data_IF_472111969031
#
_entry.id   IF_472111969031
#
_cell.length_a   1.000
_cell.length_b   1.000
_cell.length_c   1.000
_cell.angle_alpha   90.00
_cell.angle_beta   90.00
_cell.angle_gamma   90.00
#
_symmetry.space_group_name_H-M   'P 1'
#
loop_
_entity.id
_entity.type
_entity.pdbx_description
1 polymer ?
#
# COMPACT_ATOMS: atom_id res chain seq x y z
N UNK A 1 -11.72 7.56 16.97
CA UNK A 1 -10.51 7.79 15.75
C UNK A 1 -10.62 9.39 15.75
N UNK A 2 -9.14 9.90 15.30
CA UNK A 2 -9.40 11.37 14.90
C UNK A 2 -9.60 11.49 13.32
N UNK A 3 -10.63 12.09 13.77
CA UNK A 3 -11.94 12.91 12.37
C UNK A 3 -11.26 13.57 11.72
N UNK A 4 -10.10 14.40 11.92
CA UNK A 4 -9.30 14.84 10.83
C UNK A 4 -8.70 13.67 9.87
N UNK A 5 -8.12 13.20 10.55
CA UNK A 5 -7.73 12.09 9.85
C UNK A 5 -8.24 10.84 8.70
N UNK A 6 -9.28 10.68 9.38
CA UNK A 6 -10.52 10.21 8.66
C UNK A 6 -11.25 10.86 7.60
N UNK A 7 -11.10 12.15 7.71
CA UNK A 7 -11.59 13.07 6.57
C UNK A 7 -10.45 13.61 5.31
N UNK A 8 -9.02 13.61 5.78
CA UNK A 8 -8.27 13.18 5.27
C UNK A 8 -8.23 11.57 4.43
N UNK A 9 -7.94 10.92 4.94
CA UNK A 9 -8.37 9.51 4.09
C UNK A 9 -9.67 9.63 3.50
N UNK A 10 -10.94 10.05 3.36
CA UNK A 10 -12.23 9.82 2.69
C UNK A 10 -11.82 11.00 1.59
N UNK A 11 -11.55 12.12 1.76
CA UNK A 11 -11.80 13.33 1.14
C UNK A 11 -10.50 13.70 0.37
N UNK A 12 -9.24 13.98 0.50
CA UNK A 12 -8.39 14.79 0.34
C UNK A 12 -7.75 13.91 -0.88
N UNK A 13 -7.79 15.01 -1.86
CA UNK A 13 -6.57 14.73 -3.09
C UNK A 13 -5.34 14.31 -2.64
N UNK A 14 -5.07 13.07 -3.56
CA UNK A 14 -3.50 12.44 -3.51
C UNK A 14 -3.97 11.39 -3.76
N UNK A 15 -2.12 10.61 -3.47
CA UNK A 15 -1.99 9.14 -3.91
C UNK A 15 -1.71 8.48 -2.69
N UNK A 16 -1.67 7.00 -2.49
CA UNK A 16 -0.76 7.14 -1.18
C UNK A 16 0.55 6.14 -1.65
N UNK A 17 1.69 6.40 -1.11
CA UNK A 17 2.98 6.39 -1.82
C UNK A 17 3.09 5.02 -0.93
N UNK A 18 3.71 3.86 -1.31
CA UNK A 18 3.82 2.56 -0.97
C UNK A 18 5.66 2.26 -0.73
N UNK A 19 5.66 2.12 0.60
CA UNK A 19 7.26 2.15 0.63
C UNK A 19 7.54 1.07 1.52
N UNK A 20 6.61 0.19 1.38
CA UNK A 20 6.66 -1.04 2.70
C UNK A 20 7.27 -2.29 2.29
N UNK A 21 8.86 -2.03 0.85
CA UNK A 21 9.14 -3.10 0.59
C UNK A 21 9.93 -3.78 2.04
N UNK A 22 9.30 -5.42 1.54
CA UNK A 22 9.98 -6.29 2.54
C UNK A 22 10.56 -8.09 2.47
N UNK A 23 11.34 -7.95 2.88
CA UNK A 23 11.63 -9.60 2.91
C UNK A 23 12.37 -9.62 1.93
N UNK A 24 11.86 -10.93 0.55
CA UNK A 24 12.84 -10.52 -0.58
C UNK A 24 12.58 -9.54 -1.56
N UNK A 25 11.46 -8.94 -1.30
CA UNK A 25 11.04 -7.64 -2.12
C UNK A 25 12.24 -6.35 -1.65
N UNK A 26 13.14 -6.36 -1.10
CA UNK A 26 14.11 -5.34 -0.52
C UNK A 26 15.07 -5.14 -1.19
N UNK A 27 15.79 -6.08 -1.18
CA UNK A 27 16.97 -6.45 -2.40
C UNK A 27 16.59 -6.23 -3.53
N UNK A 28 15.21 -6.59 -4.35
CA UNK A 28 14.98 -6.24 -5.74
C UNK A 28 14.95 -4.69 -5.53
N UNK A 29 14.60 -3.61 -4.85
CA UNK A 29 14.24 -2.66 -4.66
C UNK A 29 15.39 -2.14 -4.62
N UNK A 30 16.68 -2.22 -4.00
CA UNK A 30 17.75 -1.54 -3.71
C UNK A 30 18.49 -2.14 -5.11
N UNK A 31 18.73 -3.48 -5.86
CA UNK A 31 18.58 -2.98 -7.29
C UNK A 31 18.43 -2.42 -8.00
N UNK A 32 17.20 -2.32 -7.78
CA UNK A 32 16.55 -1.29 -9.37
C UNK A 32 17.13 0.19 -9.10
N UNK A 33 17.26 0.25 -7.57
CA UNK A 33 17.67 1.92 -7.14
C UNK A 33 19.46 2.04 -7.64
N UNK A 34 19.67 1.08 -8.09
CA UNK A 34 21.35 1.10 -8.28
C UNK A 34 22.13 0.51 -6.79
N UNK A 35 22.01 0.02 -6.09
CA UNK A 35 22.43 -0.75 -4.97
C UNK A 35 22.56 -2.20 -5.07
N UNK A 36 23.24 -2.53 -5.54
CA UNK A 36 23.39 -4.27 -5.20
C UNK A 36 23.75 -5.06 -4.52
N UNK A 37 23.94 -6.45 -4.23
CA UNK A 37 23.98 -7.02 -2.80
C UNK A 37 24.91 -7.14 -2.29
N UNK A 38 26.22 -6.66 -3.23
CA UNK A 38 27.45 -6.65 -2.64
C UNK A 38 27.76 -5.77 -1.93
N UNK A 39 26.72 -4.73 -2.21
CA UNK A 39 26.91 -2.97 -1.22
C UNK A 39 26.55 -3.15 0.26
N UNK A 40 26.38 -4.62 0.72
CA UNK A 40 25.39 -5.12 2.20
C UNK A 40 25.75 -5.89 2.52
N UNK A 41 26.63 -6.26 3.88
CA UNK A 41 27.38 -8.05 4.22
C UNK A 41 26.09 -8.43 5.21
N UNK A 42 24.98 -7.68 5.87
CA UNK A 42 23.95 -8.13 6.71
C UNK A 42 22.85 -7.60 6.65
N UNK A 43 21.68 -7.93 7.15
CA UNK A 43 20.28 -7.59 6.91
C UNK A 43 20.21 -6.08 7.81
N UNK A 44 20.81 -6.11 8.65
CA UNK A 44 20.87 -4.62 9.38
C UNK A 44 21.21 -3.40 7.82
N UNK A 45 22.47 -3.70 7.65
CA UNK A 45 22.70 -3.07 6.39
C UNK A 45 22.06 -2.27 5.04
N UNK A 46 21.45 -3.31 5.23
CA UNK A 46 20.42 -3.95 3.59
C UNK A 46 19.01 -2.81 4.34
N UNK A 47 18.70 -3.27 5.57
CA UNK A 47 17.35 -2.00 6.45
C UNK A 47 17.87 -1.03 6.21
N UNK A 48 19.41 -0.38 6.44
CA UNK A 48 19.93 1.19 6.30
C UNK A 48 20.00 1.61 5.38
N UNK A 49 20.23 1.27 4.14
CA UNK A 49 20.42 1.46 2.63
C UNK A 49 18.60 1.61 2.16
N UNK A 50 18.04 0.33 2.86
CA UNK A 50 16.50 1.14 2.39
C UNK A 50 16.04 2.07 2.72
N UNK A 51 16.32 2.33 3.83
CA UNK A 51 16.23 3.49 4.83
C UNK A 51 16.45 4.38 4.49
N UNK A 52 17.76 4.77 4.16
CA UNK A 52 17.85 6.10 3.18
C UNK A 52 17.66 6.13 1.75
N UNK A 53 17.19 5.17 1.06
CA UNK A 53 16.75 5.51 0.13
C UNK A 53 15.00 6.06 0.29
N UNK A 54 14.56 5.38 1.16
CA UNK A 54 13.41 5.91 1.18
C UNK A 54 12.73 7.17 2.71
N UNK A 55 14.35 7.95 3.04
CA UNK A 55 14.18 8.97 3.71
C UNK A 55 14.57 10.08 2.32
N UNK A 56 15.17 9.27 1.31
CA UNK A 56 15.71 10.37 -0.27
C UNK A 56 14.27 10.83 -0.72
N UNK A 57 13.36 9.54 -0.98
CA UNK A 57 12.29 9.55 -1.42
C UNK A 57 11.20 10.94 -0.82
N UNK A 58 11.04 10.51 0.64
CA UNK A 58 10.32 11.30 1.74
C UNK A 58 10.57 12.59 1.33
N UNK A 59 11.96 13.01 1.48
CA UNK A 59 12.53 14.39 1.72
C UNK A 59 12.09 15.12 0.34
N UNK A 60 11.83 14.65 -1.09
CA UNK A 60 12.00 15.14 -2.54
C UNK A 60 11.09 16.51 -2.04
N UNK A 61 10.81 17.54 -2.69
CA UNK A 61 10.27 18.73 -2.22
C UNK A 61 8.94 18.42 -2.84
N UNK A 62 8.27 17.54 -4.00
CA UNK A 62 6.97 16.76 -4.15
C UNK A 62 6.70 15.94 -3.60
N UNK A 63 7.32 15.11 -2.98
CA UNK A 63 6.58 14.33 -1.68
C UNK A 63 6.10 15.33 -0.53
N UNK A 64 4.85 15.71 -0.90
CA UNK A 64 4.27 16.91 -0.18
C UNK A 64 2.40 16.46 -0.12
N UNK A 65 1.94 16.80 0.82
CA UNK A 65 0.40 16.62 1.09
C UNK A 65 -0.50 16.85 0.23
N UNK A 66 0.29 18.00 -1.00
CA UNK A 66 -0.86 18.47 -1.66
C UNK A 66 -0.84 17.34 -3.15
N UNK A 67 0.27 16.24 -3.24
CA UNK A 67 -0.03 15.05 -3.97
C UNK A 67 -0.40 13.67 -3.22
N UNK A 68 0.81 13.84 -2.01
CA UNK A 68 0.64 12.14 -1.21
C UNK A 68 -0.67 12.22 0.35
N UNK A 69 -1.33 11.63 0.08
CA UNK A 69 -2.28 11.66 0.74
C UNK A 69 -1.83 10.35 2.20
N UNK A 70 -1.26 9.54 2.13
CA UNK A 70 -0.52 8.62 3.07
C UNK A 70 0.72 7.97 2.46
N UNK A 71 1.70 7.20 3.08
CA UNK A 71 2.49 6.33 3.06
C UNK A 71 2.41 5.39 3.86
N UNK A 72 2.60 3.93 2.88
CA UNK A 72 2.82 2.69 4.00
C UNK A 72 4.24 2.38 4.32
N UNK A 73 4.40 1.90 5.46
CA UNK A 73 6.09 1.44 5.83
C UNK A 73 5.87 0.35 5.85
N UNK A 74 7.03 -0.14 6.12
CA UNK A 74 7.32 -1.43 6.65
C UNK A 74 7.80 -1.50 8.29
N UNK A 75 7.77 -2.53 9.11
CA UNK A 75 7.57 -2.29 10.55
C UNK A 75 8.98 -1.36 10.93
N UNK A 76 10.28 -2.09 10.31
CA UNK A 76 11.61 -1.45 10.94
C UNK A 76 11.69 0.07 9.96
N UNK A 77 11.02 0.64 9.66
CA UNK A 77 10.99 2.13 9.06
C UNK A 77 9.84 3.18 10.07
N UNK A 78 9.09 2.32 11.18
CA UNK A 78 8.49 3.18 11.51
C UNK A 78 9.44 3.73 13.37
N UNK A 79 10.43 2.52 13.43
CA UNK A 79 11.22 2.99 14.53
C UNK A 79 12.31 3.94 14.17
N UNK A 80 12.49 3.58 13.15
CA UNK A 80 14.18 4.79 12.45
C UNK A 80 13.35 6.27 12.12
N UNK A 81 14.42 7.00 12.18
CA UNK A 81 14.13 8.91 11.94
C UNK A 81 14.86 8.81 10.92
N UNK A 82 13.53 10.18 10.73
CA UNK A 82 13.95 11.27 9.39
C UNK A 82 14.39 12.48 10.06
N UNK A 83 15.62 13.18 9.79
CA UNK A 83 16.02 14.50 10.44
C UNK A 83 15.83 14.25 12.22
N UNK A 84 16.32 13.46 13.41
CA UNK A 84 15.65 13.38 14.59
C UNK A 84 14.49 13.21 14.95
N UNK A 85 13.66 12.58 13.96
CA UNK A 85 12.15 12.40 14.38
C UNK A 85 11.99 10.93 13.63
N UNK A 86 10.95 10.14 14.50
CA UNK A 86 10.80 8.91 14.08
C UNK A 86 10.08 9.32 12.59
N UNK A 87 9.56 8.28 12.02
CA UNK A 87 9.86 8.33 10.54
C UNK A 87 7.85 8.68 10.20
N UNK A 88 7.24 7.97 10.56
CA UNK A 88 5.54 8.25 11.31
C UNK A 88 5.33 10.00 11.67
N UNK A 89 6.11 10.21 12.42
CA UNK A 89 5.31 11.52 13.20
C UNK A 89 6.12 12.69 11.96
N UNK A 90 7.11 12.18 11.36
CA UNK A 90 7.91 13.42 10.10
C UNK A 90 6.90 13.38 9.16
N UNK A 91 6.70 12.30 8.92
CA UNK A 91 5.44 12.04 7.51
C UNK A 91 3.77 12.59 8.31
N UNK A 92 3.27 12.50 9.43
CA UNK A 92 2.28 13.37 9.94
C UNK A 92 2.60 15.15 10.67
N UNK A 93 3.51 14.97 11.35
CA UNK A 93 3.35 16.38 12.07
C UNK A 93 4.79 17.46 11.26
N UNK A 94 5.36 17.12 9.79
CA UNK A 94 6.31 17.79 9.44
C UNK A 94 5.33 17.89 7.85
N UNK A 95 4.78 16.95 7.28
CA UNK A 95 3.56 16.81 6.00
C UNK A 95 2.41 16.70 5.93
N UNK A 96 2.06 16.70 7.05
CA UNK A 96 0.43 16.47 6.99
C UNK A 96 0.49 14.90 6.34
N UNK A 97 1.12 14.10 6.13
CA UNK A 97 0.16 12.48 4.99
C UNK A 97 0.37 11.61 6.25
N UNK A 98 -0.70 10.56 5.63
CA UNK A 98 -1.01 9.87 7.25
C UNK A 98 -0.57 8.51 6.96
N UNK A 99 0.54 8.29 7.86
CA UNK A 99 1.34 7.07 7.96
C UNK A 99 0.47 5.75 8.01
N UNK A 100 0.79 4.83 7.40
CA UNK A 100 0.37 3.15 7.61
C UNK A 100 1.42 2.12 7.60
N UNK A 101 1.42 1.41 8.33
CA UNK A 101 2.03 0.35 8.17
C UNK A 101 1.44 -0.85 7.94
N UNK A 102 2.81 -1.75 7.16
CA UNK A 102 2.72 -3.20 6.94
C UNK A 102 2.57 -4.24 8.12
N UNK A 103 1.54 -4.76 7.87
CA UNK A 103 1.24 -5.84 9.62
C UNK A 103 1.48 -7.42 9.07
N UNK A 104 1.00 -7.92 7.65
CA UNK A 104 1.48 -8.63 7.11
C UNK A 104 2.89 -9.30 7.24
N UNK A 105 3.07 -10.67 7.35
CA UNK A 105 4.40 -11.43 8.18
C UNK A 105 4.85 -12.30 6.76
N UNK A 106 4.11 -12.19 5.61
CA UNK A 106 4.77 -12.22 4.76
C UNK A 106 3.58 -13.84 4.03
N UNK A 107 3.55 -14.24 2.90
CA UNK A 107 2.79 -15.32 1.99
C UNK A 107 2.89 -16.37 2.45
N UNK A 108 1.83 -17.34 2.80
CA UNK A 108 2.10 -18.78 2.98
C UNK A 108 2.67 -19.36 1.40
N UNK A 109 2.50 -20.89 1.10
CA UNK A 109 2.35 -21.55 -0.08
C UNK A 109 1.07 -21.15 -0.67
N UNK A 110 1.42 -21.38 -1.94
CA UNK A 110 0.39 -21.42 -2.63
C UNK A 110 -0.72 -22.84 -2.76
N UNK A 111 -2.18 -22.43 -2.36
CA UNK A 111 -3.09 -23.65 -2.46
C UNK A 111 -4.31 -23.01 -2.48
N UNK A 112 -4.99 -23.79 -3.43
CA UNK A 112 -6.49 -23.46 -3.82
C UNK A 112 -6.32 -22.37 -5.00
N UNK A 113 -5.60 -22.30 -5.59
CA UNK A 113 -4.85 -20.77 -6.77
C UNK A 113 -4.63 -19.67 -5.80
N UNK A 114 -4.40 -19.71 -4.44
CA UNK A 114 -4.28 -18.33 -3.83
C UNK A 114 -2.89 -18.51 -2.70
N UNK A 115 -2.24 -16.88 -2.62
CA UNK A 115 -1.65 -17.24 -1.16
C UNK A 115 -1.77 -16.63 0.07
N UNK A 116 -2.23 -17.12 1.12
CA UNK A 116 -2.60 -16.56 2.16
C UNK A 116 -1.49 -15.74 2.74
N UNK A 117 -1.71 -14.93 3.80
CA UNK A 117 -1.24 -14.43 4.78
C UNK A 117 -0.55 -15.64 5.51
N UNK A 118 0.62 -15.76 5.88
CA UNK A 118 1.10 -16.00 7.25
C UNK A 118 0.58 -15.93 8.46
N UNK A 119 0.02 -16.80 9.33
CA UNK A 119 -0.49 -16.19 10.53
C UNK A 119 0.56 -15.07 11.32
N UNK A 120 -0.13 -14.31 11.65
CA UNK A 120 0.00 -13.03 12.29
C UNK A 120 0.42 -12.75 13.75
N UNK A 121 1.88 -13.94 13.88
CA UNK A 121 1.94 -13.85 15.52
C UNK A 121 2.18 -13.05 16.21
N UNK A 122 2.93 -11.47 15.52
CA UNK A 122 3.69 -10.70 15.88
C UNK A 122 2.55 -9.05 16.14
N UNK A 123 1.10 -9.31 15.45
CA UNK A 123 0.00 -8.76 15.29
C UNK A 123 -0.34 -7.63 16.37
N UNK A 124 -0.29 -8.31 17.70
CA UNK A 124 -0.71 -6.94 18.82
C UNK A 124 0.05 -6.19 19.32
N UNK A 125 1.72 -6.72 19.54
CA UNK A 125 2.56 -5.87 19.64
C UNK A 125 2.92 -5.09 18.66
N UNK A 126 2.99 -5.35 17.60
CA UNK A 126 3.02 -4.49 16.46
C UNK A 126 2.15 -3.38 16.57
N UNK A 127 1.02 -3.44 16.80
CA UNK A 127 -0.28 -2.57 16.75
C UNK A 127 -0.02 -1.64 18.47
N UNK A 128 0.26 -2.15 19.16
CA UNK A 128 0.79 -1.11 20.26
C UNK A 128 1.50 -0.31 19.99
N UNK A 129 2.82 -0.81 19.21
CA UNK A 129 3.98 0.00 19.08
C UNK A 129 3.74 0.83 17.71
N UNK A 130 2.41 0.92 16.99
CA UNK A 130 1.92 1.59 15.92
C UNK A 130 1.51 2.68 16.52
N UNK A 131 0.64 2.41 17.71
CA UNK A 131 -0.23 3.55 18.19
C UNK A 131 0.91 4.43 18.97
N UNK A 132 1.72 4.18 19.55
CA UNK A 132 2.58 4.39 19.99
C UNK A 132 3.49 5.88 19.29
N UNK A 133 3.50 5.31 17.51
CA UNK A 133 4.05 5.63 16.70
C UNK A 133 3.25 7.19 15.68
N UNK A 134 2.38 7.41 16.37
CA UNK A 134 0.90 7.58 15.64
C UNK A 134 -0.06 7.28 14.12
N UNK A 135 0.38 6.23 13.82
CA UNK A 135 -0.10 5.11 12.81
C UNK A 135 -1.44 5.38 12.58
N UNK A 136 -2.06 5.79 11.54
CA UNK A 136 -3.50 5.91 11.27
C UNK A 136 -3.85 4.91 10.83
N UNK A 137 -3.54 3.77 10.05
CA UNK A 137 -3.69 2.61 9.67
C UNK A 137 -2.65 1.53 9.56
N UNK A 138 -3.39 0.44 8.93
CA UNK A 138 -2.40 -0.51 8.39
C UNK A 138 -2.68 -1.33 7.13
N UNK A 139 -1.75 -1.79 6.54
CA UNK A 139 -1.95 -2.78 5.35
C UNK A 139 -1.59 -4.26 5.59
N UNK A 140 -1.83 -5.45 4.88
CA UNK A 140 -1.94 -6.31 4.57
C UNK A 140 -2.10 -7.01 3.29
N UNK A 141 -1.24 -7.93 3.17
CA UNK A 141 -1.63 -8.92 1.79
C UNK A 141 -1.58 -9.87 1.50
N UNK A 142 -2.35 -10.42 0.45
CA UNK A 142 -2.42 -11.61 -0.18
C UNK A 142 -2.90 -12.25 -1.60
N UNK A 143 -2.25 -12.98 -2.35
CA UNK A 143 -2.17 -12.64 -3.81
C UNK A 143 -3.48 -14.05 -4.01
N UNK A 144 -3.68 -13.83 -4.99
CA UNK A 144 -4.83 -14.47 -5.88
C UNK A 144 -3.77 -15.25 -7.28
N UNK A 145 -3.58 -15.97 -7.30
CA UNK A 145 -2.72 -16.49 -8.58
C UNK A 145 -3.30 -17.11 -9.89
N UNK A 146 -4.34 -18.08 -9.40
CA UNK A 146 -5.55 -18.58 -10.16
C UNK A 146 -6.80 -18.78 -9.77
N UNK A 147 -7.69 -19.12 -11.19
CA UNK A 147 -9.05 -19.03 -11.13
C UNK A 147 -9.48 -20.02 -9.86
N UNK A 148 -10.24 -19.96 -8.69
CA UNK A 148 -10.26 -20.68 -7.50
C UNK A 148 -11.12 -20.46 -6.82
N UNK A 149 -12.66 -20.17 -6.84
CA UNK A 149 -13.85 -19.66 -6.33
C UNK A 149 -13.26 -19.71 -4.46
N UNK A 150 -13.21 -20.96 -4.01
CA UNK A 150 -12.94 -21.38 -2.66
C UNK A 150 -11.60 -20.79 -2.28
N UNK A 151 -10.45 -21.08 -2.69
CA UNK A 151 -9.28 -20.01 -2.51
C UNK A 151 -9.56 -18.50 -2.46
N UNK A 152 -10.27 -18.09 -3.43
CA UNK A 152 -10.55 -15.73 -3.54
C UNK A 152 -11.41 -16.03 -2.25
N UNK A 153 -12.52 -16.91 -1.61
CA UNK A 153 -13.30 -16.83 -0.70
C UNK A 153 -12.47 -16.63 0.72
N UNK A 154 -11.23 -17.75 0.93
CA UNK A 154 -10.41 -17.47 1.87
C UNK A 154 -9.75 -16.70 2.00
N UNK A 155 -9.51 -15.60 0.91
CA UNK A 155 -8.17 -14.70 1.01
C UNK A 155 -9.10 -13.51 1.53
N UNK A 156 -10.24 -13.36 1.11
CA UNK A 156 -10.99 -12.45 1.49
C UNK A 156 -11.77 -12.62 3.17
N UNK A 157 -11.91 -13.78 3.15
CA UNK A 157 -12.70 -14.08 4.60
C UNK A 157 -11.40 -13.88 5.48
N UNK A 158 -10.48 -14.37 5.33
CA UNK A 158 -9.20 -14.00 6.27
C UNK A 158 -8.46 -12.84 6.27
N UNK A 159 -8.41 -11.68 5.33
CA UNK A 159 -8.00 -10.33 5.84
C UNK A 159 -9.34 -9.81 6.51
N UNK A 160 -10.81 -9.78 6.32
CA UNK A 160 -11.57 -9.70 7.32
C UNK A 160 -11.86 -9.92 8.27
N UNK A 161 -11.12 -11.09 8.38
CA UNK A 161 -10.56 -11.91 10.26
C UNK A 161 -9.61 -10.71 10.74
N UNK A 162 -8.62 -10.07 10.07
CA UNK A 162 -7.83 -9.87 10.80
C UNK A 162 -7.97 -7.69 10.61
N UNK A 163 -8.79 -7.23 9.71
CA UNK A 163 -9.36 -6.19 9.51
C UNK A 163 -10.18 -6.25 11.01
N UNK A 164 -11.50 -7.01 10.99
CA UNK A 164 -11.52 -6.73 12.20
C UNK A 164 -10.71 -6.66 13.61
N UNK A 165 -10.08 -7.26 13.78
CA UNK A 165 -8.65 -7.10 15.07
C UNK A 165 -8.22 -6.02 14.95
N UNK A 166 -7.60 -5.71 13.94
CA UNK A 166 -7.13 -4.80 13.46
C UNK A 166 -8.03 -3.37 13.79
N UNK A 167 -9.25 -2.87 13.32
CA UNK A 167 -10.48 -2.22 13.94
C UNK A 167 -10.51 -2.13 15.60
N UNK A 168 -10.83 -3.40 16.08
CA UNK A 168 -10.84 -3.15 17.36
C UNK A 168 -9.81 -2.06 18.11
N UNK A 169 -8.61 -2.34 17.41
CA UNK A 169 -7.46 -1.29 18.39
C UNK A 169 -7.39 0.08 17.71
N UNK A 170 -8.28 0.21 17.20
CA UNK A 170 -8.65 1.81 16.78
C UNK A 170 -7.73 2.26 15.22
N UNK A 171 -7.60 1.07 14.50
CA UNK A 171 -6.27 1.54 13.69
C UNK A 171 -8.07 1.33 12.11
N UNK A 172 -7.35 1.76 11.00
CA UNK A 172 -7.73 1.69 9.60
C UNK A 172 -7.23 0.23 8.80
N UNK A 173 -7.65 -0.54 8.58
CA UNK A 173 -6.50 -1.51 8.09
C UNK A 173 -6.94 -1.15 6.29
N UNK A 174 -6.09 -1.38 5.05
CA UNK A 174 -6.10 -1.80 4.06
C UNK A 174 -6.24 -3.02 3.69
N UNK A 175 -6.99 -3.29 3.31
CA UNK A 175 -7.16 -4.57 2.52
C UNK A 175 -6.61 -4.77 1.46
N UNK A 176 -6.06 -6.13 1.45
CA UNK A 176 -4.93 -6.15 -0.10
C UNK A 176 -5.17 -7.39 -0.62
N UNK A 177 -5.92 -7.78 -1.40
CA UNK A 177 -6.25 -8.99 -1.67
C UNK A 177 -5.72 -9.05 -3.07
N UNK A 178 -4.20 -9.14 -4.01
CA UNK A 178 -4.09 -8.78 -4.91
C UNK A 178 -4.81 -9.62 -6.00
N UNK A 179 -4.65 -9.96 -6.76
CA UNK A 179 -4.96 -10.74 -7.91
C UNK A 179 -3.86 -9.85 -9.17
N UNK A 180 -3.07 -11.75 -9.33
CA UNK A 180 -1.57 -11.48 -10.14
C UNK A 180 -1.83 -10.91 -11.47
N UNK A 181 -1.72 -9.82 -11.69
CA UNK A 181 -1.63 -9.41 -13.68
C UNK A 181 -1.14 -10.23 -14.15
N UNK A 182 -0.98 -11.52 -14.02
CA UNK A 182 -0.37 -12.44 -14.94
C UNK A 182 -1.71 -13.84 -14.96
N UNK A 183 -2.40 -13.66 -13.64
CA UNK A 183 -3.50 -14.77 -13.48
C UNK A 183 -4.18 -15.05 -14.89
N UNK A 184 -4.62 -16.33 -14.92
CA UNK A 184 -5.61 -17.00 -16.31
C UNK A 184 -6.96 -15.98 -15.69
N UNK A 185 -7.66 -16.34 -16.54
CA UNK A 185 -9.12 -15.60 -15.81
C UNK A 185 -9.03 -14.38 -15.05
N UNK A 186 -7.93 -13.46 -15.33
CA UNK A 186 -7.88 -12.15 -14.29
C UNK A 186 -9.30 -11.42 -14.13
N UNK A 187 -9.87 -11.04 -15.29
CA UNK A 187 -11.22 -10.17 -15.23
C UNK A 187 -12.03 -11.51 -14.56
N UNK A 188 -12.34 -12.81 -14.39
CA UNK A 188 -13.62 -13.34 -13.99
C UNK A 188 -13.01 -13.24 -12.88
N UNK A 189 -11.77 -13.54 -12.23
CA UNK A 189 -11.59 -13.81 -10.45
C UNK A 189 -11.79 -12.28 -10.15
N UNK A 190 -11.76 -11.20 -10.23
CA UNK A 190 -11.84 -9.92 -10.22
C UNK A 190 -13.51 -9.25 -9.70
N UNK A 191 -14.44 -10.21 -11.06
CA UNK A 191 -15.80 -10.41 -10.44
C UNK A 191 -16.47 -11.11 -9.40
N UNK A 192 -15.37 -12.39 -9.12
CA UNK A 192 -15.72 -13.03 -7.82
C UNK A 192 -15.06 -12.18 -6.58
N UNK A 193 -14.22 -11.66 -6.69
CA UNK A 193 -13.37 -10.74 -5.91
C UNK A 193 -14.50 -9.72 -5.37
N UNK A 194 -14.98 -8.76 -6.27
CA UNK A 194 -15.49 -7.79 -5.71
C UNK A 194 -17.00 -8.76 -5.29
N UNK A 195 -17.56 -9.64 -5.19
CA UNK A 195 -18.46 -9.92 -4.86
C UNK A 195 -18.58 -10.86 -3.27
N UNK A 196 -17.29 -11.02 -3.27
CA UNK A 196 -16.77 -11.72 -2.09
C UNK A 196 -16.94 -10.29 -0.89
N UNK A 197 -16.10 -9.25 -1.72
CA UNK A 197 -15.09 -7.65 -0.55
C UNK A 197 -17.21 -7.27 -0.53
N UNK A 198 -18.25 -7.31 -1.25
CA UNK A 198 -19.34 -6.44 -0.83
C UNK A 198 -20.11 -7.49 0.30
N UNK A 199 -19.70 -8.55 0.09
CA UNK A 199 -20.46 -9.72 1.14
C UNK A 199 -19.94 -9.60 2.71
N UNK A 200 -18.64 -9.32 2.96
CA UNK A 200 -17.54 -9.26 3.53
C UNK A 200 -17.84 -7.47 4.11
N UNK A 201 -17.90 -6.37 3.50
CA UNK A 201 -18.34 -5.40 3.58
C UNK A 201 -19.39 -5.34 4.73
N UNK A 202 -20.37 -5.80 4.19
CA UNK A 202 -22.07 -5.69 4.21
C UNK A 202 -21.88 -6.10 6.29
N UNK A 203 -21.25 -6.81 6.30
CA UNK A 203 -20.99 -7.66 8.07
C UNK A 203 -20.40 -6.74 8.66
N UNK A 204 -19.97 -5.92 8.73
CA UNK A 204 -18.69 -4.91 9.29
C UNK A 204 -20.05 -3.66 9.98
N UNK A 205 -19.51 -3.66 11.09
CA UNK A 205 -20.08 -2.68 11.90
C UNK A 205 -20.45 -0.80 11.07
N UNK A 206 -21.19 -0.07 11.58
CA UNK A 206 -21.43 0.93 10.82
C UNK A 206 -19.93 1.74 11.04
N UNK A 207 -19.19 1.80 12.02
CA UNK A 207 -18.46 2.59 12.60
C UNK A 207 -17.02 2.10 11.91
N UNK A 208 -17.02 0.42 11.29
CA UNK A 208 -16.22 -0.04 10.87
C UNK A 208 -15.28 0.47 9.92
N UNK A 209 -14.42 1.40 10.25
CA UNK A 209 -13.88 1.87 8.30
C UNK A 209 -13.06 0.77 7.75
N UNK A 210 -12.79 1.09 6.85
CA UNK A 210 -11.58 0.34 5.89
C UNK A 210 -11.35 1.07 4.62
N UNK A 211 -9.80 0.56 3.74
CA UNK A 211 -9.85 1.07 2.77
C UNK A 211 -9.50 -0.51 1.95
N UNK A 212 -9.77 -0.30 0.59
CA UNK A 212 -9.14 -1.72 0.00
C UNK A 212 -8.18 -1.28 -1.12
N UNK A 213 -6.91 -2.06 -1.02
CA UNK A 213 -5.97 -2.06 -2.23
C UNK A 213 -6.04 -3.22 -3.48
N UNK A 214 -6.54 -2.81 -4.70
CA UNK A 214 -6.75 -3.81 -5.80
C UNK A 214 -6.08 -3.73 -6.33
N UNK A 215 -5.45 -5.04 -7.28
CA UNK A 215 -5.04 -5.11 -8.53
C UNK A 215 -5.96 -3.83 -9.49
N UNK A 216 -5.53 -3.01 -10.03
CA UNK A 216 -5.62 -2.41 -11.29
C UNK A 216 -7.16 -3.52 -12.49
N UNK A 217 -8.37 -2.90 -12.42
CA UNK A 217 -9.11 -4.16 -13.15
C UNK A 217 -8.92 -3.84 -14.67
N UNK A 218 -9.06 -5.66 -15.40
CA UNK A 218 -10.02 -5.68 -16.67
C UNK A 218 -10.65 -4.87 -17.07
N UNK A 219 -12.00 -4.88 -16.02
CA UNK A 219 -13.08 -3.74 -16.76
C UNK A 219 -12.75 -2.74 -15.55
N UNK A 220 -13.21 -1.27 -17.03
CA UNK A 220 -13.14 -0.51 -16.23
C UNK A 220 -13.83 0.39 -15.20
N UNK A 221 -13.62 0.87 -14.13
CA UNK A 221 -14.47 1.03 -13.16
C UNK A 221 -15.09 -0.36 -12.27
N UNK A 222 -14.56 -1.93 -12.59
CA UNK A 222 -15.37 -2.48 -11.68
C UNK A 222 -15.43 -2.76 -10.67
N UNK A 223 -14.49 -1.77 -9.53
CA UNK A 223 -14.73 -1.55 -7.87
C UNK A 223 -15.60 -0.24 -7.57
N UNK A 224 -16.32 -0.11 -8.57
CA UNK A 224 -16.80 1.96 -8.51
C UNK A 224 -17.74 1.66 -7.53
N UNK A 225 -19.13 0.48 -7.32
CA UNK A 225 -19.44 0.12 -6.70
C UNK A 225 -19.20 -0.11 -5.22
N UNK A 226 -18.40 -0.33 -4.79
CA UNK A 226 -17.94 -0.43 -3.28
C UNK A 226 -17.95 1.12 -2.76
N UNK A 227 -17.99 1.56 -3.15
CA UNK A 227 -18.13 3.20 -2.90
C UNK A 227 -19.65 3.63 -2.24
N UNK A 228 -20.39 2.83 -2.96
CA UNK A 228 -21.84 2.94 -2.26
C UNK A 228 -21.49 2.39 -0.61
N UNK A 229 -20.98 1.79 0.02
CA UNK A 229 -20.75 1.44 1.24
C UNK A 229 -19.77 2.57 2.21
N UNK A 230 -20.70 3.16 2.74
CA UNK A 230 -19.99 3.92 3.79
C UNK A 230 -18.53 3.71 4.23
N UNK A 231 -18.54 2.31 4.81
CA UNK A 231 -17.41 1.69 5.72
C UNK A 231 -15.88 2.03 4.61
N UNK A 232 -16.40 2.24 3.20
CA UNK A 232 -15.21 2.22 2.38
C UNK A 232 -14.50 3.72 2.47
N UNK A 233 -13.43 4.24 3.22
CA UNK A 233 -13.34 5.32 3.49
C UNK A 233 -12.02 5.95 1.85
N UNK A 234 -11.58 4.73 0.85
CA UNK A 234 -11.12 5.02 -0.41
C UNK A 234 -10.65 3.42 -0.70
N UNK A 235 -10.22 3.61 -1.88
CA UNK A 235 -10.24 2.51 -2.88
C UNK A 235 -8.70 2.67 -3.67
N UNK A 236 -7.68 2.13 -3.39
CA UNK A 236 -6.67 2.24 -3.86
C UNK A 236 -6.30 1.28 -4.74
N UNK A 237 -5.26 1.36 -5.76
CA UNK A 237 -4.96 0.66 -6.57
C UNK A 237 -3.34 0.30 -6.66
N UNK A 238 -3.14 -1.30 -6.69
CA UNK A 238 -1.54 -1.38 -7.09
C UNK A 238 -1.16 -1.36 -8.22
N UNK A 239 0.23 -1.86 -8.72
CA UNK A 239 0.72 -1.66 -10.06
C UNK A 239 1.05 -3.01 -10.46
N UNK A 240 0.88 -4.08 -9.52
CA UNK A 240 0.99 -5.22 -9.69
C UNK A 240 2.49 -6.07 -10.47
N UNK A 241 2.68 -4.80 -11.39
CA UNK A 241 4.00 -5.56 -12.25
C UNK A 241 4.27 -4.76 -13.39
N UNK A 242 2.94 -3.54 -13.72
CA UNK A 242 2.94 -2.69 -14.57
C UNK A 242 3.87 -2.18 -14.23
N UNK A 243 3.64 -1.20 -16.12
CA UNK A 243 5.75 -0.25 -16.15
C UNK A 243 4.27 1.05 -15.39
N UNK A 244 5.08 2.33 -15.07
CA UNK A 244 4.25 3.16 -14.56
C UNK A 244 3.47 3.86 -15.48
N UNK A 245 4.10 3.88 -16.71
CA UNK A 245 3.00 4.35 -18.26
C UNK A 245 1.77 3.60 -18.07
N UNK A 246 1.46 2.49 -18.03
CA UNK A 246 0.58 1.28 -18.33
C UNK A 246 -0.46 1.69 -16.62
N UNK A 247 0.14 1.75 -15.49
CA UNK A 247 -0.14 1.62 -14.40
C UNK A 247 -1.21 3.22 -14.59
N UNK A 248 -0.87 4.15 -14.80
CA UNK A 248 -1.30 5.50 -14.77
C UNK A 248 -2.49 5.24 -16.30
N UNK A 249 -2.61 4.65 -16.99
CA UNK A 249 -3.25 4.77 -18.49
C UNK A 249 -4.48 3.81 -17.48
N UNK A 250 -4.24 2.78 -17.17
CA UNK A 250 -5.33 1.88 -16.19
C UNK A 250 -6.02 2.64 -14.99
N UNK A 251 -5.25 3.58 -14.18
CA UNK A 251 -5.82 4.07 -13.45
C UNK A 251 -6.71 4.89 -13.74
N UNK A 252 -6.51 6.07 -14.58
CA UNK A 252 -6.96 7.27 -14.99
C UNK A 252 -8.32 6.37 -15.64
N UNK A 253 -8.78 5.40 -16.01
CA UNK A 253 -10.04 4.86 -16.52
C UNK A 253 -10.85 4.02 -15.29
N UNK A 254 -10.31 4.48 -13.83
CA UNK A 254 -11.05 3.66 -12.97
C UNK A 254 -11.15 5.22 -12.08
N UNK A 255 -12.39 5.48 -11.76
CA UNK A 255 -13.07 6.87 -11.19
C UNK A 255 -12.71 6.63 -9.53
N UNK A 256 -12.70 7.64 -9.12
CA UNK A 256 -12.60 7.68 -7.73
C UNK A 256 -11.06 6.37 -7.13
N UNK A 257 -10.66 5.68 -7.91
CA UNK A 257 -9.64 5.49 -7.73
C UNK A 257 -8.05 5.97 -7.66
N UNK A 258 -7.74 5.80 -6.58
CA UNK A 258 -6.08 6.82 -6.50
C UNK A 258 -5.29 5.57 -6.65
N UNK A 259 -3.53 6.35 -6.61
CA UNK A 259 -2.53 5.14 -6.73
C UNK A 259 -2.22 4.64 -5.24
N UNK A 260 -1.68 3.59 -5.34
CA UNK A 260 -1.11 3.05 -4.08
C UNK A 260 0.17 2.34 -4.93
N UNK A 261 1.21 3.16 -5.30
CA UNK A 261 2.02 2.65 -6.42
C UNK A 261 3.48 2.44 -5.59
N UNK A 262 4.05 1.23 -5.93
CA UNK A 262 5.53 1.19 -5.45
C UNK A 262 6.57 1.41 -6.30
N UNK A 263 6.72 0.23 -7.11
CA UNK A 263 7.95 -0.20 -8.38
C UNK A 263 7.49 0.72 -9.11
N UNK A 264 6.13 1.40 -9.86
CA UNK A 264 5.73 2.51 -10.75
C UNK A 264 5.87 4.12 -10.14
N UNK A 265 5.84 4.44 -8.46
CA UNK A 265 6.43 5.24 -8.38
C UNK A 265 8.18 5.25 -8.04
N UNK A 266 8.88 4.34 -8.12
CA UNK A 266 10.31 4.11 -7.50
C UNK A 266 10.99 3.99 -9.46
N UNK A 267 10.16 3.94 -10.25
CA UNK A 267 10.79 3.50 -11.69
C UNK A 267 11.54 4.61 -12.21
N UNK A 268 12.67 4.02 -12.66
CA UNK A 268 14.07 5.31 -13.31
C UNK A 268 14.77 5.75 -11.84
N UNK A 269 14.60 5.91 -10.70
CA UNK A 269 15.06 6.22 -9.76
C UNK A 269 16.56 6.13 -9.05
N UNK A 270 17.61 6.50 -9.60
CA UNK A 270 18.92 6.25 -9.05
C UNK A 270 19.59 6.32 -8.18
N UNK A 271 20.42 5.70 -7.38
CA UNK A 271 20.95 6.57 -5.98
C UNK A 271 22.09 7.29 -6.14
N UNK A 272 22.72 7.06 -7.68
CA UNK A 272 23.76 7.53 -7.92
C UNK A 272 23.23 9.01 -8.64
N UNK A 273 22.03 9.43 -8.93
CA UNK A 273 21.45 10.56 -9.56
C UNK A 273 22.48 11.56 -8.33
N UNK A 274 22.10 12.82 -8.38
CA UNK A 274 22.33 14.03 -7.89
C UNK A 274 21.35 14.75 -7.22
N UNK A 275 20.88 15.38 -5.97
CA UNK A 275 19.42 15.78 -5.50
C UNK A 275 18.95 16.42 -6.45
N UNK A 276 19.22 16.77 -7.30
CA UNK A 276 18.61 17.86 -8.29
C UNK A 276 18.30 16.98 -8.76
N UNK A 277 18.99 16.18 -9.74
CA UNK A 277 18.48 14.86 -10.86
C UNK A 277 17.30 14.11 -10.26
N UNK A 278 17.90 13.72 -8.90
CA UNK A 278 16.44 12.99 -8.05
C UNK A 278 15.59 13.79 -7.56
N UNK A 279 15.11 14.97 -7.35
CA UNK A 279 14.15 15.54 -6.87
C UNK A 279 13.32 16.03 -8.31
N UNK A 280 14.14 16.28 -9.70
CA UNK A 280 13.18 16.31 -10.83
C UNK A 280 12.73 14.84 -11.08
N UNK A 281 13.33 14.10 -11.32
CA UNK A 281 12.89 12.73 -11.12
C UNK A 281 11.58 12.08 -10.71
N UNK A 282 11.53 12.64 -9.27
CA UNK A 282 10.80 12.55 -8.22
C UNK A 282 9.18 12.54 -8.52
N UNK A 283 9.60 14.44 -8.90
CA UNK A 283 8.57 15.39 -9.28
C UNK A 283 7.83 15.26 -10.54
N UNK A 284 8.43 14.45 -11.64
CA UNK A 284 7.88 14.10 -12.88
C UNK A 284 6.97 12.47 -12.67
N UNK A 285 7.56 11.76 -11.86
CA UNK A 285 7.17 10.81 -11.38
C UNK A 285 5.70 10.70 -10.27
N UNK A 286 5.56 11.86 -9.44
CA UNK A 286 4.65 11.98 -8.63
C UNK A 286 3.60 13.00 -9.20
N UNK A 287 4.07 13.69 -10.15
CA UNK A 287 2.90 14.31 -11.01
C UNK A 287 2.25 13.98 -11.88
N UNK A 288 2.71 12.59 -12.73
CA UNK A 288 1.85 11.82 -13.46
C UNK A 288 1.20 10.54 -12.78
N UNK A 289 1.64 10.01 -11.86
CA UNK A 289 0.73 9.33 -10.91
C UNK A 289 -0.61 10.18 -10.44
N UNK A 290 0.08 11.66 -9.91
CA UNK A 290 -1.04 12.30 -9.27
C UNK A 290 -2.17 12.98 -9.85
N UNK A 291 -1.74 13.28 -11.38
CA UNK A 291 -2.52 13.10 -12.00
C UNK A 291 -3.78 12.49 -12.22
N UNK A 292 -3.70 11.11 -12.71
CA UNK A 292 -4.39 10.12 -12.53
C UNK A 292 -4.89 9.62 -11.49
N UNK A 293 -4.63 10.16 -10.58
CA UNK A 293 -5.69 9.38 -9.59
C UNK A 293 -6.49 10.41 -8.86
N UNK A 294 -7.10 12.01 -9.50
CA UNK A 294 -7.54 12.89 -9.04
C UNK A 294 -8.49 13.30 -10.15
N UNK A 295 -8.61 12.29 -11.10
CA UNK A 295 -9.64 12.07 -12.42
C UNK A 295 -11.23 11.57 -11.76
#
# INVERSE_FOLDING_TARGET
MDSKKLDIARNRKGFIAALDQSGGSTPKALRLYGIDEDKYSSEDEMFKLVHEMRTRIIKAPSFNKDHILGAILFEQTIDREIDGMKTADYLWNKLEILPFVKVDQGLADLDNGVQLMKEMTKLDSLLERAKERGIFGTKMRSVIKEFDCVGIKEVVKQQFDYAKKIIAKGFVPIIEPEVDIHAEYKGEIEKILLNELKENIEKLAKDDFIMLKLTLPEEDNLYLPLYDYEKVLRIVALSGGYSREESNERLGRNHRVIASFSRALTEGAKASMTDEEFNKHMEESINSIYKESIK
#
